data_IF_483954994012
#
_entry.id   IF_483954994012
#
_cell.length_a   1.000
_cell.length_b   1.000
_cell.length_c   1.000
_cell.angle_alpha   90.00
_cell.angle_beta   90.00
_cell.angle_gamma   90.00
#
_symmetry.space_group_name_H-M   'P 1'
#
loop_
_entity.id
_entity.type
_entity.pdbx_description
1 polymer ?
#
# COMPACT_ATOMS: atom_id res chain seq x y z
N UNK A 1 -14.34 -0.72 3.59
CA UNK A 1 -13.87 -2.36 4.21
C UNK A 1 -12.72 -1.95 5.39
N UNK A 2 -12.48 -2.77 6.36
CA UNK A 2 -11.71 -2.62 7.65
C UNK A 2 -11.05 -3.73 7.99
N UNK A 3 -9.74 -3.78 8.18
CA UNK A 3 -8.45 -4.81 8.58
C UNK A 3 -8.45 -4.37 9.42
N UNK A 4 -8.17 -4.62 10.82
CA UNK A 4 -7.23 -4.23 12.10
C UNK A 4 -6.79 -5.62 12.55
N UNK A 5 -5.36 -5.60 12.91
CA UNK A 5 -4.30 -6.02 13.61
C UNK A 5 -4.47 -7.68 12.80
N UNK A 6 -4.66 -7.45 11.33
CA UNK A 6 -4.79 -8.80 10.89
C UNK A 6 -3.05 -9.15 9.82
N UNK A 7 -3.17 -10.71 9.90
CA UNK A 7 -2.46 -10.90 8.69
C UNK A 7 -2.56 -11.18 7.62
N UNK A 8 -1.80 -11.05 6.34
CA UNK A 8 -2.27 -10.87 4.89
C UNK A 8 -0.80 -11.02 4.35
N UNK A 9 -0.54 -12.46 3.41
CA UNK A 9 0.75 -12.87 2.68
C UNK A 9 0.20 -13.21 1.88
N UNK A 10 1.31 -12.83 0.61
CA UNK A 10 1.76 -13.21 -0.85
C UNK A 10 2.33 -12.60 -1.44
N UNK A 11 2.60 -12.99 -2.71
CA UNK A 11 3.84 -12.31 -3.81
C UNK A 11 3.65 -11.05 -4.77
N UNK A 12 2.75 -11.54 -5.19
CA UNK A 12 2.15 -10.60 -6.43
C UNK A 12 0.65 -9.95 -6.27
N UNK A 13 0.15 -8.54 -6.53
CA UNK A 13 -0.69 -8.22 -6.59
C UNK A 13 -1.72 -8.64 -5.52
N UNK A 14 -1.48 -9.21 -4.11
CA UNK A 14 -2.35 -9.98 -3.16
C UNK A 14 -3.21 -8.84 -2.34
N UNK A 15 -3.51 -7.83 -2.11
CA UNK A 15 -4.15 -6.43 -2.09
C UNK A 15 -4.57 -5.77 -3.13
N UNK A 16 -5.60 -6.42 -4.06
CA UNK A 16 -6.60 -5.72 -5.35
C UNK A 16 -7.80 -5.84 -5.61
N UNK A 17 -7.87 -4.85 -6.17
CA UNK A 17 -9.64 -4.79 -6.66
C UNK A 17 -9.67 -3.29 -7.03
N UNK A 18 -10.94 -2.90 -7.20
CA UNK A 18 -11.61 -1.53 -7.87
C UNK A 18 -12.14 -0.21 -7.17
N UNK A 19 -12.96 -1.33 -6.39
CA UNK A 19 -14.23 -0.35 -5.45
C UNK A 19 -13.95 0.05 -4.43
N UNK A 20 -13.02 -0.59 -3.66
CA UNK A 20 -13.25 -0.62 -2.10
C UNK A 20 -12.45 0.79 -1.50
N UNK A 21 -13.31 1.45 -1.51
CA UNK A 21 -12.70 1.98 0.45
C UNK A 21 -12.17 1.31 1.34
N UNK A 22 -10.73 0.84 1.49
CA UNK A 22 -10.32 -0.27 2.05
C UNK A 22 -9.23 0.60 3.31
N UNK A 23 -9.26 0.22 4.23
CA UNK A 23 -8.34 0.59 5.98
C UNK A 23 -7.59 -0.47 6.11
N UNK A 24 -6.35 -1.10 5.84
CA UNK A 24 -5.33 -1.38 6.90
C UNK A 24 -4.81 -1.03 7.99
N UNK A 25 -4.97 -1.32 9.24
CA UNK A 25 -4.98 -1.07 10.55
C UNK A 25 -4.11 -1.70 10.94
N UNK A 26 -2.70 -1.37 11.54
CA UNK A 26 -1.84 -1.87 12.43
C UNK A 26 -1.88 -3.54 11.71
N UNK A 27 -1.91 -3.88 10.21
CA UNK A 27 -1.47 -5.38 10.16
C UNK A 27 -0.14 -5.53 10.11
N UNK A 28 -0.02 -6.95 9.46
CA UNK A 28 1.09 -7.58 9.02
C UNK A 28 0.96 -8.21 7.72
N UNK A 29 1.81 -7.52 7.28
CA UNK A 29 1.55 -7.78 5.87
C UNK A 29 3.23 -8.28 5.33
N UNK A 30 2.69 -9.62 4.56
CA UNK A 30 3.96 -10.75 4.58
C UNK A 30 4.65 -11.05 3.22
N UNK A 31 5.31 -10.83 2.76
CA UNK A 31 5.88 -11.15 1.15
C UNK A 31 6.64 -12.79 1.22
N UNK A 32 6.12 -13.49 -0.04
CA UNK A 32 6.71 -14.57 -0.06
C UNK A 32 7.34 -14.97 -1.41
N UNK A 33 7.60 -13.98 -2.10
CA UNK A 33 8.23 -14.14 -3.29
C UNK A 33 8.48 -12.32 -3.90
N UNK A 34 9.79 -12.01 -4.29
CA UNK A 34 9.42 -10.97 -5.61
C UNK A 34 7.59 -10.75 -6.33
N UNK A 35 7.47 -9.56 -6.29
CA UNK A 35 6.40 -8.98 -6.53
C UNK A 35 5.88 -7.58 -6.44
N UNK A 36 4.66 -7.65 -5.81
CA UNK A 36 3.64 -6.09 -5.83
C UNK A 36 2.95 -6.30 -4.41
N UNK A 37 3.08 -5.53 -3.13
CA UNK A 37 1.84 -5.43 -2.19
C UNK A 37 0.51 -5.32 -3.16
N UNK A 38 0.49 -3.93 -3.57
CA UNK A 38 -0.96 -3.81 -4.09
C UNK A 38 -0.88 -3.55 -5.38
N UNK A 39 -2.14 -3.34 -6.00
CA UNK A 39 -2.93 -3.64 -7.43
C UNK A 39 -4.21 -2.93 -7.38
N UNK A 40 -4.39 -1.51 -7.09
CA UNK A 40 -5.94 -0.80 -7.35
C UNK A 40 -6.44 -0.12 -8.24
N UNK A 41 -7.25 -1.22 -9.17
CA UNK A 41 -7.74 -1.34 -10.46
C UNK A 41 -8.81 -0.01 -10.50
N UNK A 42 -9.06 0.98 -10.21
CA UNK A 42 -10.62 1.65 -10.07
C UNK A 42 -10.31 2.54 -11.33
N UNK A 43 -11.85 2.58 -11.74
CA UNK A 43 -12.56 3.17 -12.77
C UNK A 43 -12.42 4.79 -13.15
N UNK A 44 -12.15 5.42 -11.83
CA UNK A 44 -11.73 6.64 -12.08
C UNK A 44 -11.56 7.19 -10.52
N UNK A 45 -10.79 8.34 -10.55
CA UNK A 45 -10.29 8.94 -9.14
C UNK A 45 -10.74 9.00 -7.54
N UNK A 46 -12.27 8.78 -7.67
CA UNK A 46 -13.44 8.82 -6.15
C UNK A 46 -13.72 7.08 -6.27
N UNK A 47 -13.25 6.17 -6.90
CA UNK A 47 -14.07 4.46 -6.74
C UNK A 47 -12.86 4.08 -5.90
N UNK A 48 -12.92 4.25 -4.93
CA UNK A 48 -11.89 3.15 -3.83
C UNK A 48 -10.45 3.81 -3.09
N UNK A 49 -10.19 3.50 -2.29
CA UNK A 49 -8.82 3.99 -2.22
C UNK A 49 -8.18 2.82 -1.11
N UNK A 50 -7.06 2.83 -1.12
CA UNK A 50 -6.22 1.81 -0.25
C UNK A 50 -5.27 2.35 0.77
N UNK A 51 -5.81 2.35 2.09
CA UNK A 51 -4.79 3.51 2.80
C UNK A 51 -4.42 1.98 4.00
N UNK A 52 -2.72 2.15 4.13
CA UNK A 52 -2.42 0.79 4.77
C UNK A 52 -1.78 1.80 5.73
N UNK A 53 -2.23 1.71 7.14
CA UNK A 53 -2.06 2.81 8.11
C UNK A 53 -1.23 1.95 9.23
N UNK A 54 0.20 2.28 9.94
CA UNK A 54 0.70 1.30 10.75
C UNK A 54 1.06 -0.04 10.86
N UNK A 55 1.05 -0.46 9.38
CA UNK A 55 1.35 -1.49 9.37
C UNK A 55 2.82 -2.09 9.55
N UNK A 56 3.41 -3.10 9.87
CA UNK A 56 5.12 -3.87 9.38
C UNK A 56 4.48 -4.76 8.08
N UNK A 57 5.46 -4.26 7.38
CA UNK A 57 6.23 -5.16 5.76
C UNK A 57 6.98 -6.20 6.19
N UNK A 58 6.86 -6.95 5.92
CA UNK A 58 8.15 -7.73 6.13
C UNK A 58 8.08 -9.27 5.37
N UNK A 59 9.37 -9.84 5.14
CA UNK A 59 9.63 -11.24 4.53
C UNK A 59 8.66 -12.24 4.87
N UNK A 60 8.39 -12.94 4.31
CA UNK A 60 7.53 -14.12 4.85
C UNK A 60 8.47 -15.48 5.56
N UNK A 61 7.94 -16.13 6.47
CA UNK A 61 8.98 -16.76 7.02
C UNK A 61 8.86 -17.96 5.99
N UNK A 62 10.33 -19.00 5.68
CA UNK A 62 10.36 -19.71 4.71
C UNK A 62 10.73 -19.07 3.32
N UNK A 63 10.25 -17.71 2.99
CA UNK A 63 10.62 -16.97 2.05
C UNK A 63 12.53 -16.98 1.91
N UNK A 64 12.78 -16.82 0.70
CA UNK A 64 14.54 -16.81 0.28
C UNK A 64 14.45 -14.90 0.67
N UNK A 65 15.97 -14.51 -0.01
CA UNK A 65 16.03 -13.19 0.72
C UNK A 65 15.24 -12.69 -0.80
N UNK A 66 14.31 -11.54 -0.35
CA UNK A 66 13.71 -10.49 -1.18
C UNK A 66 14.32 -8.80 -0.83
N UNK A 67 15.56 -8.77 -0.62
CA UNK A 67 15.54 -7.59 -0.57
C UNK A 67 15.79 -6.60 -1.87
N UNK A 68 15.14 -5.43 -1.52
CA UNK A 68 14.65 -4.79 -2.82
C UNK A 68 14.19 -4.98 -4.03
N UNK A 69 13.00 -6.35 -4.01
CA UNK A 69 12.62 -7.40 -4.83
C UNK A 69 10.91 -7.09 -5.02
N UNK A 70 10.57 -6.08 -4.06
CA UNK A 70 9.21 -6.02 -3.56
C UNK A 70 8.47 -4.64 -3.91
N UNK A 71 7.14 -4.39 -4.20
CA UNK A 71 7.10 -2.95 -4.38
C UNK A 71 5.95 -2.77 -4.00
N UNK A 72 5.67 -2.06 -2.94
CA UNK A 72 4.31 -1.00 -2.31
C UNK A 72 3.44 -1.42 -3.36
N UNK A 73 3.36 -1.15 -4.61
CA UNK A 73 2.23 -1.30 -5.29
C UNK A 73 2.63 -1.11 -6.68
N UNK A 74 1.80 -1.17 -7.66
CA UNK A 74 1.51 -1.13 -9.31
C UNK A 74 0.06 -0.80 -9.82
N UNK A 75 -0.36 -0.26 -10.53
CA UNK A 75 -1.32 1.10 -10.88
C UNK A 75 -2.25 -0.21 -11.93
N UNK A 76 -3.05 -1.06 -11.82
CA UNK A 76 -3.70 -1.74 -12.36
C UNK A 76 -4.78 -1.07 -13.31
N UNK A 77 -5.59 0.42 -12.29
CA UNK A 77 -5.34 1.14 -13.84
C UNK A 77 -4.93 2.80 -13.62
N UNK A 78 -5.48 3.41 -14.37
CA UNK A 78 -4.49 4.83 -14.35
C UNK A 78 -4.83 5.86 -13.36
N UNK A 79 -6.18 5.35 -12.65
CA UNK A 79 -6.55 6.41 -11.62
C UNK A 79 -6.00 5.40 -9.86
N UNK A 80 -5.05 4.21 -9.84
CA UNK A 80 -5.39 3.87 -8.10
C UNK A 80 -4.25 4.52 -7.65
N UNK A 81 -5.04 4.43 -6.35
CA UNK A 81 -5.38 4.89 -5.36
C UNK A 81 -4.69 4.27 -3.98
N UNK A 82 -3.40 4.15 -3.81
CA UNK A 82 -2.78 3.89 -2.53
C UNK A 82 -1.62 4.44 -1.77
N UNK A 83 -2.05 4.43 -0.40
CA UNK A 83 -1.57 5.10 0.57
C UNK A 83 -0.83 4.01 1.90
N UNK A 84 0.22 4.54 2.05
CA UNK A 84 0.84 4.01 3.52
C UNK A 84 1.32 5.17 4.43
N UNK A 85 1.05 4.91 5.45
CA UNK A 85 0.88 6.15 6.43
C UNK A 85 1.82 4.99 7.82
N UNK A 86 2.83 5.67 8.55
CA UNK A 86 3.30 5.35 9.59
C UNK A 86 3.57 3.63 9.93
N UNK A 87 4.20 3.13 8.40
CA UNK A 87 4.43 2.19 8.59
C UNK A 87 6.01 1.46 8.62
N UNK A 88 5.92 0.53 9.02
CA UNK A 88 7.31 -0.42 9.28
C UNK A 88 7.73 -0.73 7.88
N UNK A 89 8.61 -0.32 6.95
CA UNK A 89 9.62 -1.04 5.88
C UNK A 89 10.24 -1.88 5.61
N UNK A 90 10.54 -3.17 6.19
CA UNK A 90 11.38 -3.98 5.64
C UNK A 90 12.30 -4.16 4.56
N UNK A 91 13.28 -4.21 4.59
CA UNK A 91 14.36 -4.22 3.76
C UNK A 91 14.53 -5.04 2.42
N UNK A 92 13.11 -5.72 2.04
CA UNK A 92 12.41 -6.07 1.05
C UNK A 92 11.85 -5.35 0.02
N UNK A 93 11.98 -3.88 0.44
CA UNK A 93 10.90 -3.05 -0.28
C UNK A 93 11.97 -2.65 -0.71
N UNK A 94 11.68 -2.47 -2.54
CA UNK A 94 12.48 -1.91 -3.61
C UNK A 94 12.30 -0.57 -3.38
N UNK A 95 13.71 0.14 -3.75
CA UNK A 95 14.06 1.99 -3.30
C UNK A 95 13.34 2.58 -4.07
N UNK A 96 12.43 2.16 -5.53
CA UNK A 96 11.86 2.91 -6.03
C UNK A 96 10.06 3.13 -5.39
N UNK A 97 10.24 1.91 -4.29
CA UNK A 97 8.47 2.11 -3.66
C UNK A 97 7.51 0.90 -4.75
N UNK A 98 7.69 2.33 -5.97
CA UNK A 98 6.48 1.88 -7.00
C UNK A 98 6.94 1.12 -8.26
N UNK A 99 5.87 0.54 -8.79
CA UNK A 99 6.52 -0.06 -10.41
C UNK A 99 5.38 0.53 -11.29
N UNK A 100 5.68 1.06 -12.42
CA UNK A 100 4.58 0.95 -13.44
C UNK A 100 4.01 -0.41 -13.73
N UNK A 101 2.62 -0.33 -14.37
CA UNK A 101 2.01 -1.51 -14.51
C UNK A 101 2.87 -2.87 -15.19
N UNK A 102 2.98 -1.86 -16.94
CA UNK A 102 3.83 -2.74 -17.56
C UNK A 102 4.78 -1.60 -18.56
N UNK A 103 5.91 -1.78 -19.34
CA UNK A 103 6.46 -1.20 -20.70
C UNK A 103 5.38 -0.32 -21.00
N UNK A 104 4.64 -1.20 -21.77
CA UNK A 104 3.30 -0.52 -23.06
C UNK A 104 2.12 -0.02 -22.45
N UNK A 105 1.91 -0.22 -21.26
CA UNK A 105 0.79 0.25 -20.33
C UNK A 105 1.30 0.67 -19.11
N UNK A 106 1.88 2.37 -18.75
CA UNK A 106 2.41 2.05 -17.32
C UNK A 106 1.25 2.67 -16.27
N UNK A 107 0.53 3.09 -16.89
CA UNK A 107 -0.57 3.52 -15.72
C UNK A 107 -0.43 4.51 -14.62
N UNK A 108 0.41 5.59 -15.25
CA UNK A 108 0.98 6.59 -14.15
C UNK A 108 0.41 8.18 -14.11
N UNK A 109 -0.84 7.82 -15.09
CA UNK A 109 -0.56 9.36 -15.38
C UNK A 109 -1.52 10.38 -14.70
N UNK A 110 -2.50 9.59 -13.70
CA UNK A 110 -3.41 9.64 -12.73
C UNK A 110 -3.53 9.56 -11.19
N UNK A 111 -2.42 8.80 -11.07
CA UNK A 111 -2.25 7.78 -9.97
C UNK A 111 -2.29 8.68 -8.69
N UNK A 112 -2.35 8.05 -7.34
CA UNK A 112 -2.44 8.69 -6.19
C UNK A 112 -1.65 7.18 -5.51
N UNK A 113 -0.26 8.04 -5.40
CA UNK A 113 0.80 6.87 -4.78
C UNK A 113 1.43 7.67 -3.56
N UNK A 114 1.29 7.36 -2.56
CA UNK A 114 1.60 8.10 -1.34
C UNK A 114 2.06 7.26 -0.21
N UNK A 115 3.21 7.81 0.30
CA UNK A 115 3.87 7.67 2.03
C UNK A 115 3.85 8.80 2.82
N UNK A 116 3.68 8.80 3.95
CA UNK A 116 3.76 9.69 5.03
C UNK A 116 4.36 8.43 5.91
N UNK A 117 5.42 9.48 6.86
CA UNK A 117 5.95 8.87 8.15
C UNK A 117 6.63 7.43 8.17
N UNK A 118 6.67 6.58 7.02
CA UNK A 118 7.34 5.35 7.26
C UNK A 118 8.51 5.52 7.34
N UNK A 119 9.09 3.80 8.31
CA UNK A 119 10.20 4.02 8.63
C UNK A 119 10.69 2.68 8.31
N UNK A 120 11.93 2.04 8.70
CA UNK A 120 12.72 1.20 8.70
C UNK A 120 13.32 0.81 7.27
N UNK A 121 14.03 -0.08 6.94
CA UNK A 121 15.06 0.07 5.36
C UNK A 121 14.65 0.43 4.17
N UNK A 122 13.31 -0.43 3.95
CA UNK A 122 12.50 -0.14 2.74
C UNK A 122 12.03 1.12 2.75
N UNK A 123 12.20 2.16 4.19
CA UNK A 123 11.15 3.63 3.59
C UNK A 123 12.49 4.60 3.13
N UNK A 124 13.38 3.85 3.03
CA UNK A 124 14.36 4.86 2.40
C UNK A 124 14.35 4.27 1.00
N UNK A 125 15.48 5.29 -0.10
CA UNK A 125 15.52 5.32 -1.57
C UNK A 125 15.26 6.15 -2.62
N UNK A 126 15.54 5.70 -3.90
CA UNK A 126 14.95 7.04 -5.23
C UNK A 126 13.28 7.11 -5.09
N UNK A 127 12.53 7.25 -4.94
CA UNK A 127 10.99 6.92 -5.05
C UNK A 127 10.54 7.05 -6.69
N UNK A 128 9.98 6.43 -7.14
CA UNK A 128 9.25 6.73 -8.50
C UNK A 128 8.58 8.14 -8.57
N UNK A 129 9.32 8.74 -10.08
CA UNK A 129 8.79 10.04 -10.32
C UNK A 129 6.96 10.96 -9.74
N UNK A 130 6.05 9.31 -10.09
CA UNK A 130 5.00 9.63 -9.88
C UNK A 130 4.16 9.18 -8.66
N UNK A 131 4.98 8.87 -7.75
CA UNK A 131 4.38 9.15 -6.33
C UNK A 131 4.46 10.30 -5.99
N UNK A 132 4.01 10.14 -4.31
CA UNK A 132 4.43 11.21 -3.24
C UNK A 132 4.60 11.05 -2.23
N UNK A 133 5.62 12.18 -1.50
CA UNK A 133 5.58 11.96 0.17
C UNK A 133 4.93 13.11 0.21
N UNK A 134 3.95 13.09 1.33
CA UNK A 134 3.06 14.07 2.19
C UNK A 134 3.91 14.23 3.79
N UNK A 135 3.12 15.28 3.63
CA UNK A 135 3.68 16.48 4.84
C UNK A 135 2.98 16.04 6.46
N UNK A 136 1.46 15.22 5.84
CA UNK A 136 0.58 14.98 7.07
C UNK A 136 -0.20 13.98 6.53
N UNK A 137 -0.87 13.09 7.28
CA UNK A 137 -1.77 11.81 7.44
C UNK A 137 -3.38 12.60 7.04
N UNK A 138 -3.52 13.95 6.80
CA UNK A 138 -4.58 14.34 7.09
C UNK A 138 -5.32 14.13 5.99
N UNK A 139 -6.40 13.34 5.91
CA UNK A 139 -7.52 12.75 4.89
C UNK A 139 -6.83 11.52 3.97
N UNK A 140 -6.26 10.80 5.20
CA UNK A 140 -6.03 9.64 5.19
C UNK A 140 -6.26 8.53 6.98
N UNK A 141 -7.14 9.29 7.44
CA UNK A 141 -8.01 8.62 8.66
C UNK A 141 -9.08 7.82 8.35
N UNK A 142 -9.18 6.89 8.96
CA UNK A 142 -10.37 5.35 9.11
C UNK A 142 -11.69 6.47 9.09
N UNK A 143 -12.21 7.75 9.32
CA UNK A 143 -12.72 8.41 9.32
C UNK A 143 -13.13 9.31 7.60
N UNK A 144 -11.78 9.51 6.99
CA UNK A 144 -11.85 10.02 6.11
C UNK A 144 -12.15 9.41 4.88
N UNK A 145 -11.44 8.12 5.24
CA UNK A 145 -12.11 6.52 4.00
C UNK A 145 -13.18 5.96 4.26
N UNK A 146 -13.50 5.92 5.78
CA UNK A 146 -14.56 4.86 5.65
C UNK A 146 -15.68 5.65 5.87
N UNK A 147 -15.64 6.86 5.82
CA UNK A 147 -16.67 7.75 5.91
C UNK A 147 -17.34 7.82 7.31
N UNK A 148 -16.63 6.75 8.65
CA UNK A 148 -17.35 6.15 9.65
C UNK A 148 -16.57 5.81 10.86
N UNK A 149 -16.00 5.78 11.61
CA UNK A 149 -15.85 5.13 12.35
C UNK A 149 -16.78 4.19 13.86
N UNK A 150 -17.52 4.93 13.98
CA UNK A 150 -18.49 4.31 14.54
C UNK A 150 -19.00 2.71 14.42
N UNK A 151 -19.00 2.16 13.27
CA UNK A 151 -19.12 0.86 13.04
C UNK A 151 -17.89 -0.21 13.23
N UNK A 152 -16.87 -0.25 13.53
CA UNK A 152 -15.49 -0.25 13.50
C UNK A 152 -15.66 -0.98 15.58
N UNK A 153 -15.06 -2.33 15.76
CA UNK A 153 -14.62 -2.54 17.10
C UNK A 153 -13.58 -2.05 17.34
N UNK A 154 -14.10 -1.30 18.31
CA UNK A 154 -13.04 -0.50 19.37
C UNK A 154 -11.73 -1.63 19.71
N UNK A 155 -11.60 -2.51 19.70
CA UNK A 155 -10.48 -3.01 20.52
C UNK A 155 -9.82 -3.62 19.27
N UNK A 156 -10.17 -3.17 18.28
CA UNK A 156 -8.90 -3.62 17.02
C UNK A 156 -8.30 -2.00 16.33
N UNK A 157 -9.08 -0.92 16.84
CA UNK A 157 -8.82 0.52 16.23
C UNK A 157 -6.90 0.90 16.38
#
# INVERSE_FOLDING_TARGET
>A
QYYGHSFIQGAADFIFGQHAFAFFQSCTIASTAAGTITAHGPSSSTDGIYVINQATLQTASGAGSLTGQVYLGRPWSQYARVVFTNTNMGAHINGAGWSQWSSTMPNTAHVLFAEYNSVGPGASGTRASFSKKLSSAAGYTIQDVLGSRGWVDTAYL
#
